data_IF_160202379738
#
_entry.id   IF_160202379738
#
_cell.length_a   1.000
_cell.length_b   1.000
_cell.length_c   1.000
_cell.angle_alpha   90.00
_cell.angle_beta   90.00
_cell.angle_gamma   90.00
#
_symmetry.space_group_name_H-M   'P 1'
#
loop_
_entity.id
_entity.type
_entity.pdbx_description
1 polymer ?
#
# COMPACT_ATOMS: atom_id res chain seq x y z
N UNK A 1 7.10 9.62 -4.15
CA UNK A 1 8.14 9.24 -3.04
C UNK A 1 7.28 8.93 -1.84
N UNK A 2 8.46 7.46 -0.85
CA UNK A 2 7.79 7.14 0.22
C UNK A 2 7.50 7.80 1.66
N UNK A 3 6.15 7.81 2.03
CA UNK A 3 5.90 8.95 3.04
C UNK A 3 5.52 8.09 4.41
N UNK A 4 5.56 8.36 5.64
CA UNK A 4 5.87 8.01 6.58
C UNK A 4 4.88 7.27 7.40
N UNK A 5 5.24 5.65 8.18
CA UNK A 5 4.45 5.12 8.98
C UNK A 5 5.49 5.94 10.37
N UNK A 6 4.73 5.49 11.65
CA UNK A 6 5.75 5.70 12.57
C UNK A 6 6.63 4.96 13.13
N UNK A 7 6.53 4.18 12.88
CA UNK A 7 8.80 3.38 12.53
C UNK A 7 9.65 4.00 12.31
N UNK A 8 10.50 4.19 12.69
CA UNK A 8 12.39 4.80 12.56
C UNK A 8 12.70 3.25 11.56
N UNK A 9 13.09 3.46 10.59
CA UNK A 9 14.52 2.95 10.36
C UNK A 9 13.83 2.23 8.48
N UNK A 10 15.40 2.16 8.28
CA UNK A 10 14.97 0.96 7.04
C UNK A 10 14.85 -0.57 7.52
N UNK A 11 14.34 -1.34 6.87
CA UNK A 11 13.40 -2.39 6.62
C UNK A 11 14.05 -3.36 5.36
N UNK A 12 14.68 -4.17 6.07
CA UNK A 12 15.21 -5.22 5.01
C UNK A 12 14.17 -6.41 4.29
N UNK A 13 13.80 -6.34 3.36
CA UNK A 13 13.05 -7.19 2.76
C UNK A 13 13.53 -8.48 2.31
N UNK A 14 12.59 -9.49 2.52
CA UNK A 14 13.44 -10.77 1.80
C UNK A 14 12.33 -11.26 0.93
N UNK A 15 13.23 -11.75 -0.23
CA UNK A 15 12.59 -12.27 -1.42
C UNK A 15 12.39 -13.78 -1.46
N UNK A 16 11.35 -14.26 -1.87
CA UNK A 16 10.94 -15.77 -1.86
C UNK A 16 9.51 -15.83 -1.67
N UNK A 17 9.22 -17.07 -2.38
CA UNK A 17 7.67 -17.37 -2.77
C UNK A 17 7.05 -17.41 -1.13
N UNK A 18 6.12 -17.15 -1.17
CA UNK A 18 5.00 -17.18 0.40
C UNK A 18 4.30 -18.48 -0.23
N UNK A 19 3.54 -18.85 0.85
CA UNK A 19 2.28 -19.87 0.21
C UNK A 19 1.22 -19.29 -0.67
N UNK A 20 1.17 -17.89 -0.69
CA UNK A 20 0.48 -17.72 -1.99
C UNK A 20 1.12 -16.35 -2.48
N UNK A 21 0.96 -15.13 -3.74
CA UNK A 21 1.08 -14.38 -4.38
C UNK A 21 0.89 -13.51 -3.55
N UNK A 22 1.25 -11.58 -3.62
CA UNK A 22 1.12 -10.30 -2.64
C UNK A 22 0.72 -10.49 -1.35
N UNK A 23 1.68 -11.39 -0.71
CA UNK A 23 1.63 -11.75 0.87
C UNK A 23 3.46 -11.38 1.76
N UNK A 24 4.04 -10.98 0.49
CA UNK A 24 5.32 -10.05 0.98
C UNK A 24 5.33 -8.41 1.64
N UNK A 25 4.49 -7.80 0.76
CA UNK A 25 4.73 -6.68 0.95
C UNK A 25 3.18 -5.61 0.72
N UNK A 26 2.49 -5.03 1.17
CA UNK A 26 1.45 -3.99 1.21
C UNK A 26 1.84 -2.31 1.32
N UNK A 27 1.29 -1.70 -0.06
CA UNK A 27 1.78 -0.30 -0.04
C UNK A 27 0.16 0.09 -0.01
N UNK A 28 -0.03 1.67 0.35
CA UNK A 28 -1.52 2.60 0.21
C UNK A 28 -0.71 3.96 -0.05
N UNK A 29 -1.82 4.47 -1.18
CA UNK A 29 -1.46 5.35 -1.50
C UNK A 29 -1.95 7.10 0.15
N UNK A 30 -0.81 7.73 0.43
CA UNK A 30 -1.50 8.59 1.55
C UNK A 30 -2.56 9.31 1.13
N UNK A 31 -2.99 9.90 -0.53
CA UNK A 31 -4.20 10.97 -0.52
C UNK A 31 -4.92 10.29 -0.35
N UNK A 32 -5.15 8.73 -0.28
CA UNK A 32 -6.35 8.10 0.33
C UNK A 32 -6.81 8.11 1.43
N UNK A 33 -5.49 8.27 2.23
CA UNK A 33 -5.80 7.94 3.66
C UNK A 33 -6.01 9.53 4.33
N UNK A 34 -5.37 10.16 3.80
CA UNK A 34 -5.89 11.97 4.20
C UNK A 34 -6.95 11.92 4.06
N UNK A 35 -7.88 11.61 2.94
CA UNK A 35 -8.56 11.92 2.42
C UNK A 35 -9.97 11.52 2.85
N UNK A 36 -9.92 10.33 3.16
CA UNK A 36 -10.29 9.51 4.39
C UNK A 36 -10.84 10.29 5.56
N UNK A 37 -9.13 10.21 6.65
CA UNK A 37 -9.69 11.22 7.79
C UNK A 37 -10.11 12.54 7.43
N UNK A 38 -9.85 13.08 6.62
CA UNK A 38 -10.93 14.29 6.44
C UNK A 38 -12.19 14.36 6.16
N UNK A 39 -12.71 13.32 5.34
CA UNK A 39 -14.11 12.93 5.67
C UNK A 39 -14.42 12.78 6.77
N UNK A 40 -13.79 12.18 7.16
CA UNK A 40 -14.42 11.36 9.21
C UNK A 40 -14.09 12.65 10.11
N UNK A 41 -13.95 14.48 9.57
CA UNK A 41 -13.19 15.27 10.32
C UNK A 41 -11.96 14.61 11.05
N UNK A 42 -11.23 13.97 10.80
CA UNK A 42 -10.13 13.21 11.62
C UNK A 42 -9.12 14.23 11.23
N UNK A 43 -8.04 14.14 11.87
CA UNK A 43 -6.49 14.13 11.86
C UNK A 43 -6.68 13.07 10.92
N UNK A 44 -5.17 13.53 10.21
CA UNK A 44 -4.55 12.21 9.35
C UNK A 44 -3.73 11.26 9.93
N UNK A 45 -4.06 10.33 9.73
CA UNK A 45 -3.60 9.44 10.41
C UNK A 45 -2.83 8.07 9.46
N UNK A 46 -1.94 8.40 8.61
CA UNK A 46 -1.29 7.02 8.04
C UNK A 46 -1.16 6.00 8.39
N UNK A 47 -1.29 4.97 9.84
CA UNK A 47 -0.93 4.49 9.86
C UNK A 47 -2.28 3.36 10.30
N UNK A 48 -3.24 4.59 9.79
CA UNK A 48 -4.94 3.49 9.73
C UNK A 48 -5.47 2.14 9.01
N UNK A 49 -4.30 2.53 7.91
CA UNK A 49 -4.59 1.65 6.54
C UNK A 49 -3.94 -0.13 7.12
N UNK A 50 -2.97 0.31 8.20
CA UNK A 50 -2.08 -0.84 8.49
C UNK A 50 -1.22 -1.54 7.27
N UNK A 51 -1.07 -0.56 6.33
CA UNK A 51 -0.25 -1.49 5.25
C UNK A 51 1.10 -0.73 5.50
N UNK A 52 2.20 -1.62 4.43
CA UNK A 52 3.73 -1.69 4.99
C UNK A 52 4.72 -0.21 4.76
N UNK A 53 4.08 0.09 3.42
CA UNK A 53 4.47 1.29 2.91
C UNK A 53 3.60 1.82 2.70
N UNK A 54 3.60 3.44 2.22
CA UNK A 54 3.33 4.69 2.34
C UNK A 54 3.70 5.26 1.14
N UNK A 55 2.65 5.53 -0.12
CA UNK A 55 3.64 6.04 -0.93
C UNK A 55 2.52 7.44 -1.54
N UNK A 56 3.44 8.85 -1.93
CA UNK A 56 3.45 9.77 -2.21
C UNK A 56 3.26 9.94 -3.79
N UNK A 57 1.94 10.78 -4.80
CA UNK A 57 2.61 10.99 -6.22
C UNK A 57 2.78 9.55 -6.87
N UNK A 58 2.09 8.57 -6.30
CA UNK A 58 1.65 7.21 -7.08
C UNK A 58 0.91 6.35 -6.94
N UNK A 59 0.17 6.02 -8.43
CA UNK A 59 -0.89 5.37 -8.90
C UNK A 59 -0.55 4.26 -8.44
N UNK A 60 -1.43 3.94 -7.71
CA UNK A 60 -0.69 2.01 -7.24
C UNK A 60 -1.69 1.27 -7.67
N UNK A 61 -2.68 1.46 -8.36
CA UNK A 61 -4.30 0.66 -9.06
C UNK A 61 -2.92 0.21 -10.56
N UNK A 62 -2.12 1.42 -11.01
CA UNK A 62 -1.72 1.42 -12.22
C UNK A 62 -0.01 0.14 -12.38
N UNK A 63 -0.15 -0.14 -11.12
CA UNK A 63 1.03 -0.96 -10.94
C UNK A 63 0.93 -2.22 -10.79
N UNK A 64 -0.91 -2.88 -11.16
CA UNK A 64 -1.07 -4.48 -10.69
C UNK A 64 -0.53 -4.93 -12.32
N UNK A 65 0.61 -6.27 -11.89
CA UNK A 65 0.88 -6.87 -13.14
C UNK A 65 2.19 -6.65 -13.65
N UNK A 66 2.76 -5.31 -12.94
CA UNK A 66 4.03 -4.90 -13.49
C UNK A 66 5.14 -5.12 -12.70
N UNK A 67 6.05 -4.98 -13.15
CA UNK A 67 7.79 -5.19 -12.34
C UNK A 67 7.84 -3.54 -12.14
N UNK A 68 8.60 -3.22 -10.62
CA UNK A 68 8.59 -2.04 -10.28
C UNK A 68 9.74 -2.02 -9.24
N UNK A 69 10.42 -0.97 -8.73
CA UNK A 69 11.37 -0.91 -8.04
C UNK A 69 11.45 -0.19 -6.85
N UNK A 70 11.71 -0.44 -5.38
CA UNK A 70 11.69 0.89 -4.22
C UNK A 70 13.13 0.26 -3.76
N UNK A 71 13.85 1.29 -3.25
CA UNK A 71 15.45 1.13 -2.93
C UNK A 71 15.86 0.08 -3.30
N UNK A 72 16.70 -0.91 -2.71
CA UNK A 72 17.41 -2.00 -3.53
C UNK A 72 15.97 -3.10 -3.91
N UNK A 73 14.86 -3.31 -3.52
CA UNK A 73 14.13 -4.30 -3.84
C UNK A 73 12.88 -4.09 -5.26
N UNK A 74 13.23 -5.39 -5.90
CA UNK A 74 12.54 -5.54 -7.48
C UNK A 74 10.94 -5.80 -7.06
N UNK A 75 9.94 -5.54 -7.01
CA UNK A 75 8.65 -5.84 -7.21
C UNK A 75 7.72 -6.20 -7.90
N UNK A 76 6.79 -7.07 -7.70
CA UNK A 76 5.83 -7.27 -8.97
C UNK A 76 4.13 -6.91 -7.90
N UNK A 77 3.47 -6.25 -8.56
CA UNK A 77 2.62 -5.93 -8.18
C UNK A 77 1.46 -6.70 -8.64
N UNK A 78 0.79 -7.54 -7.71
CA UNK A 78 -0.22 -8.55 -7.58
C UNK A 78 -1.48 -8.60 -7.74
N UNK A 79 -1.83 -7.45 -6.74
CA UNK A 79 -3.61 -7.37 -7.50
C UNK A 79 -3.76 -6.16 -6.13
N UNK A 80 -5.25 -5.65 -6.12
CA UNK A 80 -5.87 -4.47 -5.31
C UNK A 80 -5.93 -5.17 -4.30
N UNK A 81 -5.68 -4.14 -2.93
CA UNK A 81 -6.18 -4.77 -1.54
C UNK A 81 -8.12 -4.13 -1.21
N UNK A 82 -8.47 -5.36 -1.87
CA UNK A 82 -9.91 -4.52 -1.43
C UNK A 82 -10.64 -4.72 -0.02
N UNK A 83 -11.43 -4.22 0.20
CA UNK A 83 -11.90 -3.75 2.03
C UNK A 83 -12.29 -4.89 2.33
N UNK A 84 -12.40 -5.51 3.38
CA UNK A 84 -12.97 -6.16 4.00
C UNK A 84 -14.48 -6.08 4.89
N UNK A 85 -15.58 -6.66 5.56
CA UNK A 85 -16.09 -6.05 6.42
C UNK A 85 -15.43 -5.79 7.51
N UNK A 86 -14.31 -6.35 8.32
CA UNK A 86 -13.87 -6.53 9.21
C UNK A 86 -12.84 -5.37 9.17
N UNK A 87 -12.68 -4.50 7.96
CA UNK A 87 -12.20 -3.27 7.80
C UNK A 87 -13.16 -2.08 7.82
N UNK A 88 -14.66 -2.28 7.01
CA UNK A 88 -16.05 -1.84 7.39
C UNK A 88 -16.49 -1.43 9.40
N UNK A 89 -16.59 -2.82 9.78
CA UNK A 89 -16.40 -2.44 11.09
C UNK A 89 -15.47 -1.66 11.71
N UNK A 90 -14.34 -1.66 11.96
CA UNK A 90 -12.77 -1.45 12.61
C UNK A 90 -13.19 0.36 12.50
N UNK A 91 -13.27 0.87 11.46
CA UNK A 91 -13.39 2.64 10.71
C UNK A 91 -14.86 2.67 10.65
N UNK A 92 -15.66 2.09 10.85
CA UNK A 92 -17.45 2.67 11.71
C UNK A 92 -17.28 3.71 12.53
N UNK A 93 -18.18 4.72 12.27
CA UNK A 93 -18.11 5.99 13.34
C UNK A 93 -19.76 6.06 13.43
N UNK A 94 -20.24 6.79 14.22
CA UNK A 94 -21.55 7.36 14.59
C UNK A 94 -22.55 7.65 13.02
N UNK A 95 -21.83 8.26 12.33
CA UNK A 95 -21.88 9.19 10.46
C UNK A 95 -21.75 8.17 10.01
N UNK A 96 -20.90 7.25 9.93
CA UNK A 96 -20.64 6.50 8.83
C UNK A 96 -20.33 4.84 9.15
N UNK A 97 -21.31 4.06 8.98
CA UNK A 97 -21.44 3.12 8.89
C UNK A 97 -20.63 1.97 7.90
N UNK A 98 -20.59 0.99 8.85
CA UNK A 98 -19.52 -0.42 7.76
C UNK A 98 -19.28 -0.37 6.39
N UNK A 99 -20.88 0.16 5.86
CA UNK A 99 -20.96 -0.43 4.34
C UNK A 99 -20.73 0.56 3.48
N UNK A 100 -20.59 2.06 3.96
CA UNK A 100 -20.14 3.46 3.74
C UNK A 100 -18.67 3.47 3.86
N UNK A 101 -17.87 3.00 4.65
CA UNK A 101 -16.68 2.40 4.59
C UNK A 101 -16.22 1.30 3.66
N UNK A 102 -16.97 0.27 3.52
CA UNK A 102 -16.21 -0.74 2.42
C UNK A 102 -16.33 -0.13 0.96
N UNK A 103 -17.28 0.78 1.09
CA UNK A 103 -17.17 1.34 0.05
C UNK A 103 -16.42 2.55 -0.42
N UNK A 104 -16.20 3.13 0.33
CA UNK A 104 -15.01 4.11 0.19
C UNK A 104 -14.19 3.49 0.01
N UNK A 105 -13.45 2.36 0.55
CA UNK A 105 -12.01 1.97 0.09
C UNK A 105 -12.10 0.85 -0.99
N UNK A 106 -13.20 0.08 -1.44
CA UNK A 106 -12.90 -0.21 -2.90
C UNK A 106 -12.48 0.58 -3.66
N UNK A 107 -11.32 -0.51 -4.28
CA UNK A 107 -10.06 -0.04 -5.14
C UNK A 107 -9.21 1.18 -4.93
N UNK A 108 -9.47 1.23 -3.76
CA UNK A 108 -8.65 2.59 -2.92
C UNK A 108 -7.52 1.72 -1.58
N UNK A 109 -7.86 0.65 -1.58
CA UNK A 109 -7.12 0.23 -0.15
C UNK A 109 -5.90 -0.53 -0.49
N UNK A 110 -5.07 0.27 -1.61
CA UNK A 110 -3.61 -0.21 -1.83
C UNK A 110 -3.79 -1.27 -2.78
N UNK A 111 -2.03 -1.70 -2.96
CA UNK A 111 -1.87 -2.63 -3.71
C UNK A 111 -1.10 -3.87 -2.89
N UNK A 112 -1.14 -5.03 -2.82
CA UNK A 112 -0.54 -6.29 -2.54
C UNK A 112 0.96 -6.62 -3.57
N UNK A 113 1.96 -6.68 -3.37
CA UNK A 113 3.29 -7.04 -4.05
C UNK A 113 4.21 -8.06 -3.66
N UNK A 114 4.86 -8.79 -4.70
CA UNK A 114 5.47 -9.82 -4.08
C UNK A 114 7.40 -8.99 -4.26
N UNK A 115 7.57 -9.32 -3.18
CA UNK A 115 9.28 -9.03 -3.12
C UNK A 115 10.05 -10.07 -3.82
N UNK A 116 10.91 -10.02 -5.27
CA UNK A 116 11.69 -10.57 -6.22
C UNK A 116 12.82 -11.16 -5.56
N UNK A 117 13.81 -9.85 -4.69
CA UNK A 117 14.74 -9.66 -4.07
C UNK A 117 15.05 -9.05 -2.63
N UNK A 118 16.35 -9.49 -1.97
CA UNK A 118 16.69 -9.33 -0.84
C UNK A 118 17.06 -8.06 -1.07
N UNK A 119 16.97 -7.06 -0.01
CA UNK A 119 17.03 -5.69 -0.43
C UNK A 119 16.50 -4.35 0.54
N UNK A 120 17.07 -3.76 1.06
CA UNK A 120 16.26 -2.37 1.64
C UNK A 120 15.60 -1.08 1.32
N UNK A 121 14.14 -1.15 2.12
CA UNK A 121 13.47 0.08 1.55
C UNK A 121 13.68 1.30 2.48
N UNK A 122 14.00 2.13 2.24
CA UNK A 122 14.18 3.12 2.85
C UNK A 122 13.22 4.49 2.79
N UNK A 123 12.79 5.05 3.61
CA UNK A 123 11.80 6.35 3.87
C UNK A 123 12.01 7.26 3.00
N UNK A 124 11.74 7.99 1.78
CA UNK A 124 12.39 8.60 1.09
C UNK A 124 12.51 8.17 -0.41
N UNK A 125 12.48 6.65 -0.60
CA UNK A 125 13.16 6.40 -1.55
C UNK A 125 11.91 6.04 -2.40
N UNK A 126 12.55 6.54 -3.83
CA UNK A 126 11.39 6.24 -4.84
C UNK A 126 10.75 4.85 -6.07
N UNK A 127 9.31 5.23 -6.22
CA UNK A 127 9.27 4.08 -7.24
C UNK A 127 9.41 4.36 -8.61
N UNK A 128 10.20 3.28 -8.93
CA UNK A 128 10.56 3.26 -10.86
C UNK A 128 9.90 2.20 -11.23
N UNK A 129 9.05 2.19 -12.42
CA UNK A 129 8.42 0.96 -13.31
C UNK A 129 9.82 0.60 -13.97
N UNK A 130 9.86 -1.00 -13.52
CA UNK A 130 10.66 -1.29 -14.64
C UNK A 130 10.01 -1.70 -16.01
N UNK A 131 10.58 -1.17 -17.15
CA UNK A 131 10.23 -2.07 -18.07
C UNK A 131 10.72 -3.56 -18.58
N UNK A 132 9.56 -4.42 -19.07
CA UNK A 132 10.36 -5.23 -19.31
C UNK A 132 11.46 -5.60 -20.62
N UNK A 133 12.15 -6.65 -19.94
CA UNK A 133 13.41 -6.83 -20.66
C UNK A 133 13.15 -6.53 -22.36
N UNK A 134 13.60 -5.26 -23.52
CA UNK A 134 13.48 -5.07 -24.63
C UNK A 134 12.99 -6.63 -25.71
N UNK A 135 11.68 -6.99 -25.87
CA UNK A 135 11.51 -8.03 -27.40
C UNK A 135 12.22 -7.83 -28.42
#
# INVERSE_FOLDING_TARGET
>A
MISRRADRGNRQWQGGSTDWPGQNLTLIEAVEVETFCQLLGQAADLALSRRNIVTRDVRLNALVGRHFRIGDCRLFGVELCEPCGSLGRRLATPDHNAAAIVRYWTGRGGLRADVLNNGWITVGDSLEILSPPGL
#
